data_IF_386757516531
#
_entry.id   IF_386757516531
#
_cell.length_a   1.000
_cell.length_b   1.000
_cell.length_c   1.000
_cell.angle_alpha   90.00
_cell.angle_beta   90.00
_cell.angle_gamma   90.00
#
_symmetry.space_group_name_H-M   'P 1'
#
loop_
_entity.id
_entity.type
_entity.pdbx_description
1 polymer ?
#
# COMPACT_ATOMS: atom_id res chain seq x y z
N UNK A 1 33.42 25.36 1.85
CA UNK A 1 32.59 24.40 1.86
C UNK A 1 32.11 24.66 3.46
N UNK A 2 31.09 26.14 3.70
CA UNK A 2 30.73 26.38 5.13
C UNK A 2 30.18 25.41 5.81
N UNK A 3 30.08 25.12 6.97
CA UNK A 3 29.70 24.19 8.03
C UNK A 3 27.94 24.39 8.10
N UNK A 4 27.52 25.28 7.18
CA UNK A 4 25.88 25.24 7.57
C UNK A 4 25.37 24.85 6.34
N UNK A 5 26.50 24.63 4.88
CA UNK A 5 25.99 23.96 4.18
C UNK A 5 26.46 22.54 4.06
N UNK A 6 27.27 21.90 4.86
CA UNK A 6 27.22 20.40 5.55
C UNK A 6 26.57 19.83 6.07
N UNK A 7 25.94 20.96 7.18
CA UNK A 7 24.83 20.26 7.85
C UNK A 7 23.35 20.06 7.33
N UNK A 8 23.39 20.97 6.22
CA UNK A 8 22.10 21.22 5.64
C UNK A 8 21.79 19.56 4.20
N UNK A 9 23.39 19.79 3.90
CA UNK A 9 23.23 18.52 2.93
C UNK A 9 22.94 17.39 3.71
N UNK A 10 24.04 17.02 4.52
CA UNK A 10 23.58 15.85 5.40
C UNK A 10 22.32 14.96 5.97
N UNK A 11 21.41 16.32 6.26
CA UNK A 11 20.03 16.64 6.46
C UNK A 11 18.90 16.05 5.72
N UNK A 12 19.07 16.72 4.30
CA UNK A 12 18.48 16.46 3.26
C UNK A 12 18.78 14.73 3.11
N UNK A 13 19.86 13.99 2.68
CA UNK A 13 20.57 13.00 2.56
C UNK A 13 19.51 12.08 3.99
N UNK A 14 19.38 12.37 4.63
CA UNK A 14 19.17 11.01 5.74
C UNK A 14 17.65 11.18 5.59
N UNK A 15 17.19 12.84 5.54
CA UNK A 15 15.71 12.49 5.27
C UNK A 15 14.94 11.88 3.83
N UNK A 16 15.87 11.82 3.01
CA UNK A 16 15.38 11.31 1.42
C UNK A 16 15.79 9.65 1.65
N UNK A 17 16.81 9.54 2.48
CA UNK A 17 16.74 7.78 2.84
C UNK A 17 16.05 7.51 3.50
N UNK A 18 14.89 8.06 4.23
CA UNK A 18 14.17 7.78 5.40
C UNK A 18 12.67 7.69 4.27
N UNK A 19 12.66 8.64 3.63
CA UNK A 19 11.36 9.01 2.85
C UNK A 19 11.42 7.41 1.88
N UNK A 20 12.56 7.36 1.25
CA UNK A 20 12.47 6.34 0.21
C UNK A 20 11.92 4.76 0.90
N UNK A 21 12.39 4.71 2.16
CA UNK A 21 11.77 3.36 2.48
C UNK A 21 10.48 3.36 3.11
N UNK A 22 9.55 4.22 3.45
CA UNK A 22 8.32 4.93 3.37
C UNK A 22 7.16 4.91 2.43
N UNK A 23 8.29 5.09 1.20
CA UNK A 23 7.64 5.34 -0.10
C UNK A 23 7.35 3.79 -0.52
N UNK A 24 6.42 3.57 -0.48
CA UNK A 24 5.31 2.43 -1.24
C UNK A 24 4.70 3.50 -2.30
N UNK A 25 5.10 3.00 -3.95
CA UNK A 25 4.14 3.15 -4.68
C UNK A 25 2.70 2.40 -4.95
N UNK A 26 1.82 3.44 -4.48
CA UNK A 26 0.50 2.73 -5.06
C UNK A 26 0.40 2.80 -6.53
N UNK A 27 1.20 3.08 -7.04
CA UNK A 27 0.63 2.66 -8.56
C UNK A 27 0.78 1.39 -9.16
N UNK A 28 -0.62 0.48 -9.87
CA UNK A 28 0.07 -0.43 -10.31
C UNK A 28 1.07 -0.50 -11.45
N UNK A 29 1.89 -1.49 -11.40
CA UNK A 29 3.54 -1.37 -12.02
C UNK A 29 2.24 -1.95 -13.91
N UNK A 30 2.67 -1.08 -14.80
CA UNK A 30 2.81 -0.88 -16.31
C UNK A 30 2.33 -2.75 -16.90
N UNK A 31 1.42 -3.58 -16.52
CA UNK A 31 1.70 -5.14 -17.44
C UNK A 31 0.91 -4.84 -18.57
N UNK A 32 1.67 -5.72 -19.49
CA UNK A 32 1.02 -5.76 -20.88
C UNK A 32 -0.24 -6.01 -20.55
N UNK A 33 -1.10 -5.98 -21.95
CA UNK A 33 -2.24 -6.85 -22.25
C UNK A 33 -2.49 -8.49 -21.81
N UNK A 34 -1.50 -8.90 -22.23
CA UNK A 34 -1.77 -10.70 -22.11
C UNK A 34 -1.34 -11.03 -20.49
N UNK A 35 -0.39 -10.05 -20.07
CA UNK A 35 0.04 -10.59 -17.91
C UNK A 35 -1.26 -10.02 -17.74
N UNK A 36 -2.09 -9.01 -18.16
CA UNK A 36 -2.80 -8.74 -17.21
C UNK A 36 -4.20 -9.66 -17.44
N UNK A 37 -4.18 -10.55 -18.59
CA UNK A 37 -5.22 -11.32 -18.70
C UNK A 37 -4.78 -12.70 -17.87
N UNK A 38 -3.83 -13.01 -17.98
CA UNK A 38 -2.59 -14.31 -17.13
C UNK A 38 -3.04 -13.84 -15.55
N UNK A 39 -2.75 -12.79 -15.59
CA UNK A 39 -3.35 -12.86 -13.88
C UNK A 39 -4.61 -13.01 -13.49
N UNK A 40 -5.72 -12.04 -14.66
CA UNK A 40 -7.12 -12.01 -14.16
C UNK A 40 -7.68 -13.69 -14.04
N UNK A 41 -7.16 -14.33 -14.81
CA UNK A 41 -7.55 -15.81 -15.10
C UNK A 41 -6.73 -16.89 -13.62
N UNK A 42 -5.57 -16.49 -13.03
CA UNK A 42 -4.77 -16.53 -12.17
C UNK A 42 -5.86 -16.26 -10.99
N UNK A 43 -6.37 -15.04 -10.61
CA UNK A 43 -6.90 -14.01 -9.27
C UNK A 43 -8.32 -15.34 -9.16
N UNK A 44 -9.18 -15.38 -10.30
CA UNK A 44 -10.38 -15.96 -9.90
C UNK A 44 -10.09 -17.85 -9.42
N UNK A 45 -8.69 -18.00 -9.69
CA UNK A 45 -8.78 -19.72 -9.40
C UNK A 45 -8.30 -19.39 -7.54
N UNK A 46 -8.33 -18.56 -6.96
CA UNK A 46 -8.11 -18.36 -5.30
C UNK A 46 -8.48 -17.46 -4.63
N UNK A 47 -9.56 -17.75 -4.31
CA UNK A 47 -10.72 -17.22 -3.29
C UNK A 47 -11.03 -18.53 -2.71
N UNK A 48 -10.03 -18.29 -1.65
CA UNK A 48 -10.38 -19.05 -0.27
C UNK A 48 -11.63 -18.08 0.42
N UNK A 49 -12.62 -18.48 0.94
CA UNK A 49 -13.68 -17.98 1.64
C UNK A 49 -12.68 -17.61 3.21
N UNK A 50 -12.29 -16.27 3.52
CA UNK A 50 -12.65 -15.66 5.14
C UNK A 50 -12.70 -14.11 4.78
N UNK A 51 -13.80 -13.36 4.63
CA UNK A 51 -14.48 -12.26 5.12
C UNK A 51 -15.36 -13.03 6.52
N UNK A 52 -14.41 -12.94 7.51
CA UNK A 52 -15.17 -12.70 8.89
C UNK A 52 -15.63 -11.01 9.40
N UNK A 53 -16.37 -11.04 9.97
CA UNK A 53 -17.27 -9.71 10.97
C UNK A 53 -18.15 -9.47 9.88
N UNK A 54 -19.34 -8.74 10.45
CA UNK A 54 -19.97 -8.57 11.78
C UNK A 54 -21.30 -9.28 11.81
N UNK A 55 -21.63 -9.53 12.72
CA UNK A 55 -23.13 -9.31 13.23
C UNK A 55 -23.98 -8.25 13.40
N UNK A 56 -25.29 -8.23 12.40
CA UNK A 56 -25.76 -6.55 13.03
C UNK A 56 -26.76 -7.00 13.62
N UNK A 57 -26.78 -6.54 15.26
CA UNK A 57 -27.06 -6.40 16.20
C UNK A 57 -28.01 -5.02 15.84
N UNK A 58 -28.98 -5.21 15.66
CA UNK A 58 -30.34 -4.88 15.21
C UNK A 58 -31.08 -4.56 16.53
N UNK A 59 -30.65 -3.52 17.45
CA UNK A 59 -31.44 -3.11 18.33
C UNK A 59 -33.32 -3.02 18.39
N UNK A 60 -34.03 -3.51 18.51
CA UNK A 60 -35.35 -3.88 18.62
C UNK A 60 -35.64 -2.81 19.89
N UNK A 61 -36.19 -1.59 20.18
CA UNK A 61 -36.58 -1.36 21.80
C UNK A 61 -38.43 -1.96 21.30
N UNK A 62 -38.48 -2.43 22.63
CA UNK A 62 -39.75 -2.41 23.35
C UNK A 62 -40.14 -2.60 24.68
N UNK A 63 -40.71 -2.08 25.62
CA UNK A 63 -41.17 -2.13 26.68
C UNK A 63 -40.72 -2.48 27.62
#
# INVERSE_FOLDING_TARGET
MNRKKKINQTLKSKAKKANAKLQSSNKPKYIAKAEREALAAAVEHEIPSKTAEPQLDIALPIS
#
